data_IF_973129640311
#
_entry.id   IF_973129640311
#
_cell.length_a   1.000
_cell.length_b   1.000
_cell.length_c   1.000
_cell.angle_alpha   90.00
_cell.angle_beta   90.00
_cell.angle_gamma   90.00
#
_symmetry.space_group_name_H-M   'P 1'
#
loop_
_entity.id
_entity.type
_entity.pdbx_description
1 polymer ?
#
# COMPACT_ATOMS: atom_id res chain seq x y z
N UNK A 1 1.98 26.77 38.69
CA UNK A 1 1.07 26.53 37.50
C UNK A 1 1.37 26.47 36.31
N UNK A 2 2.17 25.09 35.47
CA UNK A 2 2.94 24.68 34.66
C UNK A 2 1.86 23.53 33.55
N UNK A 3 0.46 23.61 32.94
CA UNK A 3 0.26 22.34 32.56
C UNK A 3 0.83 21.92 31.87
N UNK A 4 1.50 20.68 31.78
CA UNK A 4 1.94 19.43 30.90
C UNK A 4 0.81 19.27 30.05
N UNK A 5 0.88 19.94 28.70
CA UNK A 5 0.10 19.14 27.61
C UNK A 5 1.12 17.86 26.75
N UNK A 6 0.68 17.12 26.77
CA UNK A 6 1.30 15.77 26.51
C UNK A 6 0.97 15.39 24.91
N UNK A 7 1.70 15.47 24.00
CA UNK A 7 1.71 15.12 22.78
C UNK A 7 1.04 13.98 22.30
N UNK A 8 -0.21 13.61 22.26
CA UNK A 8 -0.80 12.04 21.79
C UNK A 8 -0.59 11.62 20.00
N UNK A 9 0.56 11.05 20.27
CA UNK A 9 0.70 10.11 18.80
C UNK A 9 -0.42 9.65 18.56
N UNK A 10 -1.30 10.03 17.49
CA UNK A 10 -2.37 9.69 16.98
C UNK A 10 -1.51 8.64 15.61
N UNK A 11 -1.14 7.36 16.12
CA UNK A 11 -1.43 6.15 15.29
C UNK A 11 -3.16 6.15 14.35
N UNK A 12 -2.93 6.10 13.55
CA UNK A 12 -4.51 5.44 12.47
C UNK A 12 -4.45 4.14 12.43
N UNK A 13 -4.30 3.43 13.35
CA UNK A 13 -5.07 1.86 13.49
C UNK A 13 -6.48 1.91 12.82
N UNK A 14 -6.33 1.80 11.20
CA UNK A 14 -7.17 1.12 10.39
C UNK A 14 -7.82 -0.42 11.36
N UNK A 15 -8.59 -0.47 12.55
CA UNK A 15 -9.90 -1.80 12.43
C UNK A 15 -10.92 -2.14 11.59
N UNK A 16 -10.67 -3.04 10.69
CA UNK A 16 -12.06 -3.73 10.00
C UNK A 16 -12.02 -5.36 10.44
N UNK A 17 -12.56 -5.49 11.65
CA UNK A 17 -13.24 -6.58 12.31
C UNK A 17 -14.85 -6.28 12.47
N UNK A 18 -15.72 -6.71 11.65
CA UNK A 18 -16.76 -7.07 12.18
C UNK A 18 -17.52 -8.38 11.23
N UNK A 19 -16.93 -9.53 12.13
CA UNK A 19 -17.68 -10.65 11.67
C UNK A 19 -19.47 -10.79 12.09
N UNK A 20 -20.21 -11.26 11.27
CA UNK A 20 -21.65 -10.87 11.21
C UNK A 20 -21.98 -12.72 10.82
N UNK A 21 -21.98 -12.87 12.23
CA UNK A 21 -22.85 -14.61 12.29
C UNK A 21 -24.25 -13.95 12.16
N UNK A 22 -24.88 -14.61 10.75
CA UNK A 22 -26.33 -14.38 10.70
C UNK A 22 -26.34 -16.36 11.15
N UNK A 23 -26.82 -16.37 11.46
CA UNK A 23 -27.88 -17.96 11.87
C UNK A 23 -28.97 -18.40 10.69
N UNK A 24 -28.35 -19.57 10.44
CA UNK A 24 -29.34 -20.48 9.48
C UNK A 24 -30.75 -20.72 10.00
N UNK A 25 -31.65 -20.20 9.81
CA UNK A 25 -33.29 -20.65 10.27
C UNK A 25 -33.32 -22.16 9.62
N UNK A 26 -33.58 -23.50 10.28
CA UNK A 26 -33.99 -24.46 10.00
C UNK A 26 -35.44 -23.96 9.41
N UNK A 27 -36.00 -24.32 8.20
CA UNK A 27 -37.48 -24.57 7.64
C UNK A 27 -37.28 -25.89 7.10
N UNK A 28 -38.32 -26.66 8.29
CA UNK A 28 -38.15 -28.39 8.05
C UNK A 28 -39.89 -28.12 7.10
N UNK A 29 -39.67 -28.39 5.72
CA UNK A 29 -40.84 -29.20 4.88
C UNK A 29 -40.88 -30.29 4.71
N UNK A 30 -41.43 -31.24 5.46
CA UNK A 30 -41.32 -32.87 5.66
C UNK A 30 -42.70 -33.03 3.88
N UNK A 31 -42.42 -33.89 2.84
CA UNK A 31 -43.16 -34.49 2.17
C UNK A 31 -42.76 -35.99 1.78
N UNK A 32 -43.56 -36.59 1.20
CA UNK A 32 -43.73 -38.41 2.14
C UNK A 32 -43.71 -38.97 0.66
N UNK A 33 -43.01 -40.04 0.68
CA UNK A 33 -43.17 -41.61 0.16
C UNK A 33 -42.70 -41.69 -1.78
N UNK A 34 -42.04 -42.92 -1.65
CA UNK A 34 -41.93 -43.42 -2.87
C UNK A 34 -40.68 -44.42 -3.08
N UNK A 35 -40.72 -45.61 -2.97
CA UNK A 35 -39.89 -46.25 -3.49
C UNK A 35 -38.52 -46.82 -5.03
N UNK A 36 -37.89 -46.88 -4.81
CA UNK A 36 -36.76 -47.61 -5.65
C UNK A 36 -35.63 -47.63 -5.97
N UNK A 37 -34.66 -48.98 -5.63
CA UNK A 37 -33.34 -49.27 -6.70
C UNK A 37 -31.89 -49.09 -6.02
N UNK A 38 -31.82 -50.00 -5.69
CA UNK A 38 -29.96 -50.57 -5.37
C UNK A 38 -29.47 -50.29 -6.20
N UNK A 39 -28.96 -49.10 -6.48
CA UNK A 39 -27.63 -48.86 -7.97
C UNK A 39 -26.91 -47.22 -7.13
N UNK A 40 -26.91 -47.00 -6.13
CA UNK A 40 -26.39 -45.52 -5.89
C UNK A 40 -25.39 -45.24 -4.12
N UNK A 41 -25.31 -46.55 -4.00
CA UNK A 41 -24.55 -46.60 -2.66
C UNK A 41 -23.39 -46.04 -2.70
N UNK A 42 -22.80 -46.55 -3.86
CA UNK A 42 -21.04 -46.53 -3.81
C UNK A 42 -20.64 -44.74 -4.57
N UNK A 43 -21.44 -44.31 -5.67
CA UNK A 43 -20.67 -42.72 -5.79
C UNK A 43 -20.97 -41.97 -4.65
N UNK A 44 -22.62 -42.16 -4.05
CA UNK A 44 -22.76 -41.05 -2.52
C UNK A 44 -21.72 -41.34 -1.33
N UNK A 45 -21.67 -42.11 -0.76
CA UNK A 45 -19.79 -42.53 0.02
C UNK A 45 -18.86 -41.86 -0.35
N UNK A 46 -18.32 -42.10 -1.80
CA UNK A 46 -17.03 -41.57 -2.69
C UNK A 46 -17.44 -39.89 -2.47
N UNK A 47 -18.51 -39.51 -3.12
CA UNK A 47 -18.38 -38.00 -2.95
C UNK A 47 -18.35 -37.05 -1.50
N UNK A 48 -19.43 -37.68 -0.52
CA UNK A 48 -19.08 -37.73 1.18
C UNK A 48 -17.64 -37.44 1.55
N UNK A 49 -16.97 -38.48 1.42
CA UNK A 49 -15.29 -38.78 1.60
C UNK A 49 -14.69 -37.75 0.99
N UNK A 50 -14.75 -37.14 -0.02
CA UNK A 50 -13.83 -36.38 -1.13
C UNK A 50 -14.46 -34.71 -0.13
N UNK A 51 -15.67 -34.79 0.37
CA UNK A 51 -16.20 -33.24 0.77
C UNK A 51 -15.43 -32.91 2.12
N UNK A 52 -15.25 -34.55 2.76
CA UNK A 52 -14.67 -34.24 4.27
C UNK A 52 -13.23 -33.95 3.94
N UNK A 53 -12.68 -34.49 3.10
CA UNK A 53 -11.16 -34.20 2.70
C UNK A 53 -10.75 -32.46 2.08
N UNK A 54 -11.75 -32.32 1.58
CA UNK A 54 -11.49 -30.79 0.82
C UNK A 54 -11.94 -30.13 1.87
N UNK A 55 -13.11 -30.18 3.43
CA UNK A 55 -13.31 -29.41 4.60
C UNK A 55 -11.93 -29.68 5.51
N UNK A 56 -11.10 -30.64 5.63
CA UNK A 56 -10.35 -30.62 6.51
C UNK A 56 -8.99 -30.06 5.80
N UNK A 57 -9.00 -29.88 4.72
CA UNK A 57 -7.92 -28.77 3.83
C UNK A 57 -7.82 -27.95 4.27
N UNK A 58 -8.90 -27.32 3.51
CA UNK A 58 -9.50 -26.06 3.73
C UNK A 58 -9.42 -25.68 5.73
N UNK A 59 -9.73 -26.29 6.18
CA UNK A 59 -9.39 -26.22 7.67
C UNK A 59 -7.93 -26.07 8.32
N UNK A 60 -7.24 -26.68 8.09
CA UNK A 60 -5.40 -26.58 7.77
C UNK A 60 -5.08 -25.68 7.26
N UNK A 61 -5.60 -25.08 5.95
CA UNK A 61 -5.09 -24.12 5.31
C UNK A 61 -5.00 -22.44 6.03
N UNK A 62 -6.44 -22.63 6.65
CA UNK A 62 -6.95 -21.52 7.59
C UNK A 62 -6.09 -21.32 8.57
N UNK A 63 -5.88 -22.31 9.56
CA UNK A 63 -5.44 -22.50 11.13
C UNK A 63 -3.65 -22.34 10.28
N UNK A 64 -3.47 -22.06 9.18
CA UNK A 64 -1.66 -22.03 8.65
C UNK A 64 -1.69 -20.31 8.54
N UNK A 65 -2.97 -20.03 7.35
CA UNK A 65 -2.86 -18.39 8.21
C UNK A 65 -2.85 -17.57 9.27
N UNK A 66 -3.79 -18.26 9.88
CA UNK A 66 -3.87 -17.39 11.33
C UNK A 66 -2.18 -17.58 11.92
N UNK A 67 -1.55 -19.06 11.88
CA UNK A 67 -0.21 -18.45 12.82
C UNK A 67 0.46 -17.84 11.89
N UNK A 68 0.34 -17.50 10.39
CA UNK A 68 1.37 -16.73 9.52
C UNK A 68 0.83 -15.58 9.98
N UNK A 69 -0.38 -15.35 10.29
CA UNK A 69 -0.58 -13.68 10.85
C UNK A 69 -0.49 -13.15 12.27
N UNK A 70 -0.51 -14.54 13.23
CA UNK A 70 0.07 -14.10 14.13
C UNK A 70 1.61 -14.39 14.99
N UNK A 71 2.33 -14.76 13.88
CA UNK A 71 4.25 -14.69 13.33
C UNK A 71 3.97 -13.17 13.03
N UNK A 72 3.39 -12.81 12.02
CA UNK A 72 3.74 -11.23 11.11
C UNK A 72 3.54 -10.46 12.70
N UNK A 73 2.59 -10.10 13.53
CA UNK A 73 1.99 -9.78 14.60
C UNK A 73 3.47 -9.47 15.22
N UNK A 74 3.85 -10.51 15.81
CA UNK A 74 4.86 -10.67 16.73
C UNK A 74 6.12 -10.24 15.95
N UNK A 75 6.11 -10.63 14.41
CA UNK A 75 7.27 -9.44 14.09
C UNK A 75 7.43 -7.56 14.25
N UNK A 76 5.92 -7.66 13.72
CA UNK A 76 6.00 -6.36 13.71
C UNK A 76 6.11 -5.52 15.00
N UNK A 77 5.74 -6.09 16.25
CA UNK A 77 6.16 -5.59 17.74
C UNK A 77 7.76 -5.55 18.20
N UNK A 78 8.24 -6.54 16.89
CA UNK A 78 9.16 -6.25 17.27
C UNK A 78 10.36 -5.39 16.70
N UNK A 79 10.15 -5.46 16.01
CA UNK A 79 10.43 -3.96 14.60
C UNK A 79 10.12 -2.91 15.25
N UNK A 80 8.49 -2.35 16.04
CA UNK A 80 8.51 -1.22 16.76
C UNK A 80 9.45 -1.04 18.05
N UNK A 81 9.61 -2.31 19.37
CA UNK A 81 10.47 -2.38 20.31
C UNK A 81 12.43 -1.79 20.03
N UNK A 82 12.27 -2.22 18.88
CA UNK A 82 13.78 -1.92 18.05
C UNK A 82 14.14 -0.30 17.38
N UNK A 83 12.74 0.34 16.71
CA UNK A 83 12.94 1.75 16.39
C UNK A 83 13.08 2.46 17.82
N UNK A 84 11.87 1.90 18.92
CA UNK A 84 12.07 3.18 20.30
C UNK A 84 13.03 2.90 20.85
N UNK A 85 13.73 1.50 20.82
CA UNK A 85 15.14 1.31 21.18
C UNK A 85 16.22 2.53 20.84
N UNK A 86 15.91 2.40 19.09
CA UNK A 86 16.78 3.18 18.53
C UNK A 86 16.47 4.90 18.77
N UNK A 87 15.52 5.14 18.87
CA UNK A 87 15.55 6.76 19.50
C UNK A 87 15.92 7.27 20.77
N UNK A 88 15.79 6.32 21.90
CA UNK A 88 16.02 6.37 22.83
C UNK A 88 17.80 6.49 22.68
N UNK A 89 18.76 5.82 22.16
CA UNK A 89 19.56 5.74 22.37
C UNK A 89 20.38 7.55 21.09
N UNK A 90 19.45 7.09 19.99
CA UNK A 90 19.80 9.09 19.81
C UNK A 90 19.51 10.15 20.55
N UNK A 91 18.38 10.09 21.40
CA UNK A 91 18.02 11.12 22.64
C UNK A 91 19.14 10.97 23.74
N UNK A 92 20.08 9.70 24.01
CA UNK A 92 21.28 9.78 24.63
C UNK A 92 22.69 10.65 24.00
N UNK A 93 22.77 10.18 22.73
CA UNK A 93 23.75 10.78 22.09
C UNK A 93 23.46 12.84 22.22
N UNK A 94 22.71 12.95 21.76
CA UNK A 94 22.10 14.17 21.36
C UNK A 94 22.32 15.01 22.83
N UNK A 95 22.35 14.46 24.31
CA UNK A 95 23.00 15.30 25.18
C UNK A 95 24.10 14.88 25.67
N UNK A 96 25.14 14.23 25.10
CA UNK A 96 25.98 14.05 25.26
C UNK A 96 27.09 15.48 24.52
N UNK A 97 26.94 15.63 23.12
CA UNK A 97 26.93 16.61 22.78
C UNK A 97 26.87 18.16 23.07
N UNK A 98 26.42 18.49 23.71
CA UNK A 98 25.26 19.54 24.59
C UNK A 98 26.87 20.10 25.89
N UNK A 99 27.27 19.22 25.85
CA UNK A 99 28.36 19.49 26.83
C UNK A 99 29.83 20.47 26.86
N UNK A 100 30.23 20.33 25.61
CA UNK A 100 31.50 20.33 25.36
C UNK A 100 31.99 22.00 25.53
N UNK A 101 32.86 22.14 26.15
CA UNK A 101 33.44 23.89 26.97
C UNK A 101 33.86 24.51 25.70
N UNK A 102 33.35 25.50 25.50
CA UNK A 102 34.08 26.73 24.66
C UNK A 102 35.63 26.68 25.09
N UNK A 103 36.43 26.72 24.18
CA UNK A 103 38.32 27.30 24.26
C UNK A 103 38.20 28.12 23.92
N UNK A 104 38.51 29.42 24.49
CA UNK A 104 39.37 30.57 24.41
C UNK A 104 40.22 30.88 23.78
N UNK A 105 40.67 31.81 22.50
CA UNK A 105 41.68 31.37 21.90
C UNK A 105 41.80 32.81 21.27
N UNK A 106 42.50 33.46 21.99
CA UNK A 106 43.45 34.75 21.56
C UNK A 106 44.04 34.94 20.70
N UNK A 107 44.27 35.95 19.56
CA UNK A 107 45.58 35.27 18.36
C UNK A 107 46.82 36.82 18.49
N UNK A 108 48.18 36.21 18.54
CA UNK A 108 49.04 36.36 18.91
C UNK A 108 49.93 36.73 16.94
N UNK A 109 50.15 38.27 16.85
CA UNK A 109 50.79 38.36 15.21
C UNK A 109 51.82 37.77 15.52
N UNK A 110 52.28 37.42 14.05
CA UNK A 110 52.70 37.52 12.72
C UNK A 110 54.52 37.10 12.65
N UNK A 111 55.29 36.24 12.29
CA UNK A 111 56.15 35.74 11.14
C UNK A 111 56.11 35.64 10.23
N UNK A 112 56.33 35.76 8.73
CA UNK A 112 56.37 35.40 7.56
C UNK A 112 57.28 34.66 7.24
N UNK A 113 57.09 33.58 6.58
CA UNK A 113 58.07 32.45 5.82
C UNK A 113 57.31 31.51 4.96
N UNK A 114 57.89 31.85 3.91
CA UNK A 114 57.38 30.75 2.15
C UNK A 114 57.88 29.51 2.10
N UNK A 115 57.16 28.95 2.18
CA UNK A 115 57.92 27.30 1.14
C UNK A 115 56.70 26.41 1.24
N UNK A 116 56.60 26.38 -0.65
CA UNK A 116 55.98 25.24 -1.21
C UNK A 116 55.11 23.94 -0.69
N UNK A 117 54.87 23.68 -1.68
CA UNK A 117 53.94 21.74 -1.81
C UNK A 117 52.07 21.92 -1.57
N UNK A 118 51.84 21.70 -2.65
CA UNK A 118 50.84 20.65 -2.45
C UNK A 118 49.08 21.60 -1.84
N UNK A 119 48.15 21.60 -3.14
CA UNK A 119 46.74 21.90 -2.45
C UNK A 119 46.23 20.09 -2.58
N UNK A 120 46.18 19.75 -1.70
CA UNK A 120 45.45 18.23 -0.92
C UNK A 120 43.89 19.02 -0.19
N UNK A 121 43.23 18.93 -1.25
CA UNK A 121 41.65 19.62 -1.28
C UNK A 121 40.85 18.58 -0.31
N UNK A 122 41.35 19.07 1.30
CA UNK A 122 40.39 18.12 2.36
C UNK A 122 39.49 18.86 2.50
N UNK A 123 38.01 18.06 1.36
CA UNK A 123 36.72 18.14 1.68
C UNK A 123 36.35 17.97 2.93
N UNK A 124 36.04 18.66 3.94
CA UNK A 124 35.59 17.87 5.40
C UNK A 124 33.93 17.06 4.83
N UNK A 125 33.87 16.26 4.55
CA UNK A 125 32.71 15.57 4.42
C UNK A 125 31.99 15.22 5.70
N UNK A 126 31.05 16.32 6.17
CA UNK A 126 30.52 16.03 7.37
C UNK A 126 29.09 15.35 6.57
N UNK A 127 29.12 14.46 7.39
CA UNK A 127 28.20 13.62 6.98
C UNK A 127 26.70 13.33 7.61
N UNK A 128 26.39 14.85 6.83
CA UNK A 128 24.83 14.81 7.51
C UNK A 128 24.39 13.48 7.27
N UNK A 129 23.85 12.46 8.30
CA UNK A 129 22.62 11.74 7.92
C UNK A 129 21.59 11.84 7.38
N UNK A 130 21.46 11.10 5.89
CA UNK A 130 20.96 12.13 5.05
C UNK A 130 19.61 11.84 5.22
N UNK A 131 19.11 13.14 5.64
CA UNK A 131 17.37 13.41 5.03
C UNK A 131 17.30 13.16 3.78
N UNK A 132 16.74 12.13 3.14
CA UNK A 132 16.47 11.80 1.82
C UNK A 132 15.63 12.69 1.44
N UNK A 133 15.50 13.04 0.07
CA UNK A 133 15.09 14.18 -0.67
C UNK A 133 13.68 13.59 -0.83
N UNK A 134 12.71 14.44 -0.63
CA UNK A 134 11.38 13.80 -1.09
C UNK A 134 11.27 13.58 -2.64
N UNK A 135 10.09 12.52 -3.35
CA UNK A 135 9.82 12.02 -4.50
C UNK A 135 9.13 13.27 -5.22
N UNK A 136 9.53 13.59 -6.71
CA UNK A 136 9.37 14.44 -7.33
C UNK A 136 7.97 14.13 -7.65
N UNK A 137 6.94 15.16 -7.78
CA UNK A 137 5.39 14.89 -8.67
C UNK A 137 6.01 15.49 -9.81
N UNK A 138 4.45 15.01 -11.00
CA UNK A 138 4.31 15.38 -11.91
C UNK A 138 4.64 17.15 -11.96
N UNK A 139 4.23 17.83 -13.05
CA UNK A 139 4.37 19.31 -12.76
C UNK A 139 2.79 19.83 -12.71
N UNK A 140 1.79 19.09 -13.54
CA UNK A 140 0.18 19.36 -13.19
C UNK A 140 -0.53 17.84 -13.35
N UNK A 141 -1.68 17.99 -12.98
CA UNK A 141 -2.65 17.19 -13.43
C UNK A 141 -4.13 17.44 -13.79
N UNK A 142 -3.86 16.85 -15.34
CA UNK A 142 -6.05 17.25 -15.26
C UNK A 142 -6.90 16.17 -14.93
N UNK A 143 -8.06 16.81 -13.91
CA UNK A 143 -8.70 16.24 -12.73
C UNK A 143 -9.58 15.43 -13.81
N UNK A 144 -10.08 16.18 -15.34
CA UNK A 144 -11.21 15.81 -15.69
C UNK A 144 -10.77 14.16 -16.80
N UNK A 145 -8.97 14.06 -17.21
CA UNK A 145 -8.63 12.89 -17.50
C UNK A 145 -8.08 12.31 -16.64
N UNK A 146 -7.92 12.19 -15.28
CA UNK A 146 -7.48 11.49 -14.45
C UNK A 146 -9.09 10.66 -13.80
N UNK A 147 -10.06 11.02 -13.84
CA UNK A 147 -11.42 10.43 -13.57
C UNK A 147 -11.64 9.04 -13.98
N UNK A 148 -12.61 8.11 -13.47
CA UNK A 148 -13.09 7.02 -14.19
C UNK A 148 -12.22 5.91 -13.50
N UNK A 149 -12.34 4.65 -14.08
CA UNK A 149 -11.36 3.77 -13.44
C UNK A 149 -10.01 3.47 -13.45
N UNK A 150 -9.28 3.03 -12.87
CA UNK A 150 -7.99 3.01 -12.94
C UNK A 150 -7.33 1.60 -11.91
N UNK A 151 -6.98 0.61 -12.66
CA UNK A 151 -6.93 -1.18 -11.83
C UNK A 151 -5.47 -0.69 -11.57
N UNK A 152 -5.31 -1.34 -10.48
CA UNK A 152 -4.42 -1.54 -9.85
C UNK A 152 -3.39 -2.81 -10.23
N UNK A 153 -2.07 -2.59 -10.48
CA UNK A 153 -1.32 -3.67 -11.49
C UNK A 153 -0.12 -3.66 -10.87
N UNK A 154 0.19 -3.29 -9.77
CA UNK A 154 1.42 -3.42 -8.71
C UNK A 154 1.05 -2.35 -7.33
N UNK A 155 1.67 -2.95 -6.10
CA UNK A 155 1.57 -2.29 -4.91
C UNK A 155 2.38 -2.39 -3.92
N UNK A 156 3.44 -1.58 -2.89
CA UNK A 156 3.61 -1.73 -2.03
C UNK A 156 2.64 -2.08 -1.33
N UNK A 157 2.32 -3.62 -0.87
CA UNK A 157 1.63 -4.22 -0.66
C UNK A 157 1.38 -3.87 1.06
N UNK A 158 0.49 -3.56 1.74
CA UNK A 158 -0.18 -3.02 2.84
C UNK A 158 -0.80 -4.23 3.38
N UNK A 159 -0.35 -4.28 4.57
CA UNK A 159 -0.98 -5.24 5.30
C UNK A 159 -2.22 -5.76 4.88
N UNK A 160 -3.47 -4.94 4.88
CA UNK A 160 -4.69 -4.86 4.83
C UNK A 160 -5.15 -5.31 3.32
N UNK A 161 -4.33 -5.79 2.26
CA UNK A 161 -4.60 -5.36 1.00
C UNK A 161 -4.05 -6.65 0.93
N UNK A 162 -3.51 -7.81 1.47
CA UNK A 162 -3.10 -9.15 1.38
C UNK A 162 -4.09 -10.05 0.72
N UNK A 163 -4.13 -10.54 -0.05
CA UNK A 163 -5.15 -11.89 -0.75
C UNK A 163 -6.08 -10.79 -1.49
N UNK A 164 -6.00 -9.39 -1.77
CA UNK A 164 -6.98 -8.66 -2.47
C UNK A 164 -6.67 -9.04 -3.83
N UNK A 165 -7.51 -9.61 -4.87
CA UNK A 165 -7.33 -9.08 -6.53
C UNK A 165 -8.28 -8.41 -7.36
N UNK A 166 -8.25 -8.31 -8.88
CA UNK A 166 -9.23 -7.57 -9.30
C UNK A 166 -9.20 -6.28 -8.71
N UNK A 167 -8.29 -5.96 -8.14
CA UNK A 167 -8.06 -4.47 -7.30
C UNK A 167 -8.25 -3.26 -8.29
N UNK A 168 -9.16 -2.25 -8.00
CA UNK A 168 -9.75 -1.15 -8.93
C UNK A 168 -9.93 0.16 -7.87
N UNK A 169 -9.59 1.31 -8.62
CA UNK A 169 -9.89 2.78 -7.82
C UNK A 169 -10.69 3.05 -9.17
N UNK A 170 -11.97 3.66 -8.51
CA UNK A 170 -13.18 4.49 -9.05
C UNK A 170 -13.19 6.25 -8.52
N UNK A 171 -12.49 7.05 -9.87
CA UNK A 171 -12.30 8.80 -9.42
C UNK A 171 -13.80 9.26 -9.97
N UNK A 172 -14.30 9.85 -9.15
CA UNK A 172 -15.40 10.80 -10.04
C UNK A 172 -15.26 12.31 -9.40
N UNK A 173 -15.62 13.41 -10.02
CA UNK A 173 -16.15 14.52 -8.91
C UNK A 173 -17.48 14.36 -8.24
N UNK A 174 -17.14 15.09 -7.16
CA UNK A 174 -18.34 15.50 -6.15
C UNK A 174 -19.07 16.99 -6.57
N UNK A 175 -20.07 17.43 -6.36
CA UNK A 175 -20.88 18.62 -6.23
C UNK A 175 -19.94 19.76 -5.37
N UNK A 176 -18.98 19.32 -4.34
CA UNK A 176 -18.17 20.32 -3.56
C UNK A 176 -17.22 20.55 -4.02
N UNK A 177 -16.53 20.10 -5.70
CA UNK A 177 -15.16 19.82 -6.25
C UNK A 177 -14.31 19.38 -5.55
N UNK A 178 -14.92 18.42 -4.25
CA UNK A 178 -13.82 17.17 -3.57
C UNK A 178 -13.97 15.64 -5.16
N UNK A 179 -12.99 14.71 -4.56
CA UNK A 179 -12.50 13.87 -5.52
C UNK A 179 -13.38 12.82 -5.22
N UNK A 180 -14.33 12.10 -5.29
CA UNK A 180 -14.80 10.45 -5.00
C UNK A 180 -13.75 9.29 -5.03
N UNK A 181 -13.69 9.04 -4.02
CA UNK A 181 -12.43 7.63 -4.13
C UNK A 181 -13.15 6.25 -3.94
N UNK A 182 -14.01 4.88 -5.12
CA UNK A 182 -14.08 3.96 -4.42
C UNK A 182 -13.11 2.46 -4.57
N UNK A 183 -12.46 2.52 -3.67
CA UNK A 183 -11.46 1.59 -3.96
C UNK A 183 -12.20 -0.07 -3.71
N UNK A 184 -12.25 -1.00 -4.68
CA UNK A 184 -12.64 -2.28 -4.32
C UNK A 184 -11.84 -3.94 -5.19
N UNK A 185 -12.52 -4.82 -4.73
CA UNK A 185 -11.73 -6.36 -5.12
C UNK A 185 -12.10 -7.37 -4.99
N UNK A 186 -12.13 -8.26 -5.17
CA UNK A 186 -12.18 -9.45 -4.40
C UNK A 186 -10.75 -10.14 -3.53
N UNK A 187 -11.10 -10.99 -2.40
CA UNK A 187 -10.53 -11.87 -1.66
C UNK A 187 -10.03 -13.00 -2.15
N UNK A 188 -9.19 -13.25 -2.47
CA UNK A 188 -8.02 -14.33 -2.97
C UNK A 188 -8.44 -15.10 -4.86
N UNK A 189 -9.76 -14.53 -5.10
CA UNK A 189 -9.52 -15.13 -6.44
C UNK A 189 -10.65 -14.53 -7.22
N UNK A 190 -11.21 -14.20 -8.65
CA UNK A 190 -11.93 -13.98 -9.61
C UNK A 190 -13.38 -14.34 -9.45
N UNK A 191 -14.22 -13.57 -8.40
CA UNK A 191 -15.66 -13.63 -8.18
C UNK A 191 -15.40 -13.77 -6.62
N UNK A 192 -14.48 -14.36 -5.80
CA UNK A 192 -14.53 -14.19 -4.07
C UNK A 192 -15.17 -13.18 -3.76
N UNK A 193 -15.17 -12.90 -2.33
CA UNK A 193 -15.83 -12.59 -1.33
C UNK A 193 -15.31 -10.55 -1.62
N UNK A 194 -15.99 -10.07 -2.03
CA UNK A 194 -16.01 -8.73 -2.09
C UNK A 194 -15.34 -7.82 -1.09
N UNK A 195 -14.54 -6.58 -1.28
CA UNK A 195 -13.99 -5.77 -0.38
C UNK A 195 -14.02 -4.74 -1.07
N UNK A 196 -14.59 -2.89 -0.53
CA UNK A 196 -14.87 -2.05 -0.71
C UNK A 196 -14.74 -1.23 0.30
N UNK A 197 -13.91 -0.20 -0.17
CA UNK A 197 -14.27 1.15 0.63
C UNK A 197 -14.42 2.36 -0.14
N UNK A 198 -14.85 3.30 0.29
CA UNK A 198 -15.32 4.61 -0.27
C UNK A 198 -14.88 5.81 0.44
N UNK A 199 -13.55 6.94 -0.40
CA UNK A 199 -13.22 7.57 0.80
C UNK A 199 -13.65 8.93 -0.63
N UNK A 200 -12.83 10.35 -0.29
CA UNK A 200 -12.70 11.36 -0.69
C UNK A 200 -11.40 11.76 -0.87
N UNK A 201 -11.32 12.68 -1.87
CA UNK A 201 -9.88 13.31 -1.84
C UNK A 201 -9.88 14.54 -2.31
N UNK A 202 -9.05 15.41 -2.11
CA UNK A 202 -8.91 16.77 -2.49
C UNK A 202 -7.20 17.11 -2.79
N UNK A 203 -6.90 18.14 -3.59
CA UNK A 203 -5.95 18.79 -4.48
C UNK A 203 -5.37 19.67 -3.03
N UNK A 204 -3.98 19.20 -2.60
CA UNK A 204 -3.39 20.35 -1.95
C UNK A 204 -2.40 21.48 -2.53
N UNK A 205 -2.76 21.65 -3.40
CA UNK A 205 -1.68 22.46 -4.29
C UNK A 205 -2.60 23.02 -5.69
N UNK A 206 -2.43 23.88 -6.54
CA UNK A 206 -3.26 24.01 -7.59
C UNK A 206 -2.57 23.01 -9.11
N UNK A 207 -1.96 22.39 -8.53
CA UNK A 207 -0.77 21.20 -9.78
C UNK A 207 -1.93 19.99 -10.06
N UNK A 208 -2.56 19.97 -8.78
CA UNK A 208 -3.72 18.65 -8.87
C UNK A 208 -2.43 17.28 -8.44
N UNK A 209 -1.28 17.48 -8.87
CA UNK A 209 -0.30 16.22 -8.62
C UNK A 209 0.07 15.65 -7.20
N UNK A 210 -0.61 16.41 -6.22
CA UNK A 210 -0.71 15.79 -4.85
C UNK A 210 -2.49 16.41 -3.96
N UNK A 211 -2.96 15.07 -3.36
CA UNK A 211 -3.40 15.09 -2.81
C UNK A 211 -3.61 14.52 -1.54
N UNK A 212 -4.70 14.95 -0.75
CA UNK A 212 -5.32 14.21 0.51
C UNK A 212 -6.42 13.34 0.40
N UNK A 213 -5.99 12.16 0.54
CA UNK A 213 -6.88 11.13 0.55
C UNK A 213 -7.44 10.72 1.94
N UNK A 214 -9.07 10.39 2.07
CA UNK A 214 -8.91 10.06 2.92
C UNK A 214 -10.38 9.12 3.24
N UNK A 215 -10.80 7.94 3.86
CA UNK A 215 -11.75 6.81 4.29
C UNK A 215 -12.46 6.90 5.23
N UNK A 216 -12.53 8.39 6.22
CA UNK A 216 -13.31 9.00 6.99
C UNK A 216 -13.32 10.03 7.15
N UNK A 217 -14.50 10.84 7.07
CA UNK A 217 -14.43 12.32 7.75
C UNK A 217 -14.48 13.48 5.92
N UNK A 218 -14.01 14.50 6.22
CA UNK A 218 -13.30 15.28 4.95
C UNK A 218 -11.73 15.29 5.05
N UNK A 219 -11.75 15.44 3.69
CA UNK A 219 -10.03 15.58 3.25
C UNK A 219 -9.76 16.58 3.91
N UNK A 220 -8.30 17.15 4.04
CA UNK A 220 -7.36 18.57 4.43
C UNK A 220 -7.25 18.88 3.04
N UNK A 221 -6.81 20.19 3.26
CA UNK A 221 -6.76 21.10 2.10
C UNK A 221 -4.90 20.76 2.66
N UNK A 222 -4.71 20.91 3.39
CA UNK A 222 -3.12 21.04 3.61
C UNK A 222 -2.26 20.41 2.95
N UNK A 223 -1.25 20.94 2.68
CA UNK A 223 0.28 20.21 2.16
C UNK A 223 0.73 19.34 3.92
N UNK A 224 1.80 18.33 3.17
CA UNK A 224 2.29 17.88 1.74
C UNK A 224 0.70 16.65 1.20
N UNK A 225 -0.37 16.22 1.99
CA UNK A 225 -0.81 15.49 1.59
C UNK A 225 -0.42 13.99 1.48
N UNK A 226 -0.94 12.94 1.14
CA UNK A 226 -0.92 11.67 1.28
C UNK A 226 -1.06 10.97 -0.28
N UNK A 227 -1.45 11.13 -0.75
CA UNK A 227 -1.11 10.96 -2.57
C UNK A 227 -0.63 11.69 -3.16
N UNK A 228 0.85 11.40 -4.09
CA UNK A 228 1.61 11.87 -4.76
C UNK A 228 1.52 11.27 -6.02
N UNK A 229 1.75 11.97 -7.06
CA UNK A 229 1.43 11.58 -8.53
C UNK A 229 2.90 11.59 -8.72
N UNK A 230 3.83 10.82 -8.99
CA UNK A 230 5.29 10.78 -8.95
C UNK A 230 5.30 10.68 -10.65
N UNK A 231 4.42 9.79 -11.26
CA UNK A 231 4.64 9.88 -12.83
C UNK A 231 3.55 9.79 -13.64
N UNK A 232 3.11 9.92 -14.22
CA UNK A 232 1.96 9.77 -15.10
C UNK A 232 2.01 9.83 -17.26
N UNK A 233 1.73 8.83 -17.44
CA UNK A 233 1.47 8.79 -18.81
C UNK A 233 0.50 9.78 -19.80
N UNK A 234 1.22 10.19 -20.79
CA UNK A 234 0.80 11.74 -21.63
C UNK A 234 -0.42 11.19 -21.97
N UNK A 235 -1.13 9.80 -22.22
CA UNK A 235 -2.41 9.65 -22.52
C UNK A 235 -2.94 9.53 -21.21
N UNK A 236 -2.76 9.53 -20.09
CA UNK A 236 -3.09 9.03 -18.91
C UNK A 236 -3.76 7.68 -18.75
N UNK A 237 -2.75 6.20 -19.18
CA UNK A 237 -2.26 5.20 -19.50
C UNK A 237 -1.96 4.64 -18.42
N UNK A 238 -1.22 5.04 -17.62
CA UNK A 238 -0.36 4.56 -15.93
C UNK A 238 -0.73 5.64 -15.57
N UNK A 239 -0.52 5.60 -14.25
CA UNK A 239 -0.29 6.44 -13.30
C UNK A 239 0.92 5.90 -12.19
N UNK A 240 1.74 6.35 -11.56
CA UNK A 240 2.32 6.12 -10.69
C UNK A 240 2.21 7.09 -9.09
N UNK A 241 2.04 6.11 -8.11
CA UNK A 241 1.94 7.39 -6.78
C UNK A 241 2.18 6.32 -5.88
N UNK A 242 2.68 7.22 -4.74
CA UNK A 242 3.29 7.47 -3.49
C UNK A 242 3.06 8.56 -2.54
N UNK A 243 3.67 8.48 -1.36
CA UNK A 243 3.87 9.36 -0.34
C UNK A 243 4.98 9.98 -0.26
N UNK A 244 4.92 11.05 0.15
CA UNK A 244 5.70 12.07 0.45
C UNK A 244 7.52 11.72 1.23
N UNK A 245 7.00 10.33 1.66
CA UNK A 245 8.27 9.92 2.61
C UNK A 245 9.12 8.70 1.29
N UNK A 246 8.19 8.01 0.30
CA UNK A 246 8.62 6.86 -0.90
C UNK A 246 8.16 5.56 -0.38
N UNK A 247 7.35 5.70 0.87
CA UNK A 247 7.46 4.01 1.39
C UNK A 247 6.23 3.20 1.05
N UNK A 248 5.27 3.88 0.45
CA UNK A 248 4.13 3.19 -0.31
C UNK A 248 3.68 3.74 -1.25
N UNK A 249 3.09 2.63 -2.66
CA UNK A 249 3.56 2.72 -3.68
C UNK A 249 2.10 2.54 -4.86
N UNK A 250 1.79 3.10 -5.57
CA UNK A 250 0.61 2.20 -6.49
C UNK A 250 0.98 2.48 -8.20
N UNK A 251 0.61 1.41 -8.85
CA UNK A 251 1.20 1.19 -9.92
C UNK A 251 -0.19 1.18 -10.62
N UNK A 252 -0.85 2.17 -11.17
CA UNK A 252 -2.42 2.36 -11.27
C UNK A 252 -2.31 1.99 -13.00
N UNK A 253 -3.41 1.50 -14.13
CA UNK A 253 -3.16 1.27 -15.62
C UNK A 253 -4.57 1.26 -15.83
N UNK A 254 -4.96 1.99 -16.65
CA UNK A 254 -5.87 2.14 -17.68
C UNK A 254 -6.84 0.92 -17.80
N UNK A 255 -5.51 -0.28 -18.30
CA UNK A 255 -5.38 -1.66 -19.06
C UNK A 255 -5.14 -2.59 -17.91
N UNK A 256 -5.94 -3.50 -17.31
CA UNK A 256 -5.85 -4.58 -16.55
C UNK A 256 -4.94 -5.60 -16.39
N UNK A 257 -4.55 -5.54 -17.88
CA UNK A 257 -4.01 -6.43 -18.25
C UNK A 257 -2.71 -6.11 -19.43
N UNK A 258 -1.62 -6.00 -18.44
CA UNK A 258 -0.24 -5.87 -19.33
C UNK A 258 0.68 -6.67 -19.28
N UNK A 259 1.80 -6.59 -20.49
CA UNK A 259 2.28 -7.82 -20.58
C UNK A 259 4.04 -7.55 -19.60
N UNK A 260 4.39 -8.87 -19.19
CA UNK A 260 5.43 -9.09 -18.25
C UNK A 260 6.39 -7.84 -18.64
N UNK A 261 6.78 -7.48 -19.61
CA UNK A 261 7.86 -6.23 -20.04
C UNK A 261 7.16 -5.14 -19.95
N UNK A 262 6.32 -4.63 -20.24
CA UNK A 262 5.54 -3.04 -19.34
C UNK A 262 5.44 -3.10 -18.00
N UNK A 263 4.73 -4.22 -17.41
CA UNK A 263 5.24 -4.53 -15.92
C UNK A 263 6.31 -4.25 -15.65
N UNK A 264 7.11 -4.85 -16.12
CA UNK A 264 8.40 -4.22 -15.34
C UNK A 264 9.09 -2.84 -15.64
N UNK A 265 9.31 -2.38 -17.53
CA UNK A 265 9.16 -0.75 -17.41
C UNK A 265 8.36 -0.05 -16.55
N UNK A 266 7.40 -0.52 -16.01
CA UNK A 266 6.41 0.50 -15.00
C UNK A 266 6.88 0.39 -13.52
N UNK A 267 7.57 -0.43 -13.29
CA UNK A 267 8.19 -1.26 -12.06
C UNK A 267 9.50 -0.61 -11.94
N UNK A 268 10.57 -0.35 -12.56
CA UNK A 268 11.69 0.46 -13.01
C UNK A 268 11.43 1.73 -12.68
N UNK A 269 10.39 2.75 -14.00
CA UNK A 269 10.11 3.38 -13.29
C UNK A 269 9.68 3.99 -12.03
N UNK A 270 8.79 3.13 -11.63
CA UNK A 270 7.88 3.53 -10.29
C UNK A 270 9.65 3.86 -9.29
N UNK A 271 10.29 3.09 -9.39
CA UNK A 271 11.67 2.98 -8.65
C UNK A 271 12.86 4.43 -8.74
N UNK A 272 13.06 4.74 -10.06
CA UNK A 272 13.24 6.04 -10.70
C UNK A 272 12.58 7.10 -10.22
N UNK A 273 10.90 7.15 -9.83
CA UNK A 273 9.98 8.43 -9.93
C UNK A 273 10.36 8.35 -8.29
N UNK A 274 11.05 7.75 -7.10
CA UNK A 274 10.82 8.09 -5.85
C UNK A 274 10.69 6.99 -5.01
N UNK A 275 9.60 5.92 -5.82
CA UNK A 275 9.07 4.59 -4.78
C UNK A 275 10.09 3.86 -4.25
N UNK A 276 10.33 4.15 -2.82
CA UNK A 276 11.39 3.09 -2.48
C UNK A 276 10.67 1.39 -1.83
N UNK A 277 9.38 1.68 -1.25
CA UNK A 277 8.66 0.35 -1.36
C UNK A 277 8.50 -0.61 -2.08
N UNK A 278 8.83 -1.61 -1.27
CA UNK A 278 8.95 -3.17 -2.95
C UNK A 278 7.90 -3.36 -3.42
N UNK A 279 7.44 -3.30 -4.97
CA UNK A 279 6.50 -3.16 -5.65
C UNK A 279 6.14 -4.66 -5.66
N UNK A 280 4.86 -4.93 -5.77
CA UNK A 280 4.57 -6.86 -5.77
C UNK A 280 3.41 -6.12 -6.90
N UNK A 281 3.13 -7.51 -7.73
CA UNK A 281 2.11 -7.21 -8.62
C UNK A 281 0.90 -7.77 -8.02
N UNK A 282 -0.18 -6.98 -8.49
CA UNK A 282 -1.66 -7.46 -8.06
C UNK A 282 -2.14 -8.02 -8.93
N UNK A 283 -2.95 -9.09 -8.82
CA UNK A 283 -3.33 -10.58 -10.03
C UNK A 283 -4.61 -9.57 -10.14
N UNK A 284 -5.17 -9.52 -11.19
CA UNK A 284 -5.98 -8.81 -12.41
C UNK A 284 -6.79 -10.14 -13.02
N UNK A 285 -6.85 -11.86 -12.09
CA UNK A 285 -7.97 -12.76 -13.04
C UNK A 285 -9.33 -12.73 -13.83
N UNK A 286 -9.44 -11.81 -13.36
CA UNK A 286 -10.71 -11.19 -13.89
C UNK A 286 -10.64 -11.34 -15.73
N UNK A 287 -10.30 -10.15 -15.82
CA UNK A 287 -9.70 -9.17 -17.14
C UNK A 287 -8.95 -10.53 -17.81
N UNK A 288 -7.74 -11.36 -17.30
CA UNK A 288 -6.88 -12.13 -17.91
C UNK A 288 -8.05 -13.31 -18.72
N UNK A 289 -9.18 -13.87 -17.96
CA UNK A 289 -10.25 -14.43 -18.54
C UNK A 289 -11.16 -14.04 -19.53
N UNK A 290 -11.05 -12.65 -19.60
CA UNK A 290 -12.40 -12.16 -20.52
C UNK A 290 -11.33 -12.13 -21.71
N UNK A 291 -10.17 -11.57 -21.67
CA UNK A 291 -9.29 -11.30 -22.88
C UNK A 291 -8.64 -12.52 -23.41
N UNK A 292 -8.48 -13.83 -22.70
CA UNK A 292 -8.67 -15.57 -23.31
C UNK A 292 -10.14 -15.80 -24.14
N UNK A 293 -11.01 -15.56 -23.79
CA UNK A 293 -12.56 -15.78 -24.05
C UNK A 293 -12.60 -15.20 -25.47
N UNK A 294 -12.60 -13.72 -25.76
CA UNK A 294 -12.71 -12.83 -26.96
C UNK A 294 -11.37 -13.75 -27.44
N UNK A 295 -10.33 -13.82 -27.19
CA UNK A 295 -9.45 -14.48 -28.21
C UNK A 295 -9.81 -16.05 -29.03
N UNK A 296 -10.44 -16.46 -28.06
CA UNK A 296 -10.79 -18.10 -28.73
C UNK A 296 -11.93 -17.81 -29.25
N UNK A 297 -13.11 -16.63 -29.11
CA UNK A 297 -13.99 -16.79 -29.64
C UNK A 297 -13.59 -15.71 -31.17
N UNK A 298 -12.55 -15.12 -31.41
CA UNK A 298 -12.35 -14.43 -32.90
C UNK A 298 -11.58 -15.34 -33.40
N UNK A 299 -11.32 -17.03 -33.30
CA UNK A 299 -10.88 -17.90 -33.85
C UNK A 299 -11.92 -18.76 -34.23
N UNK A 300 -12.86 -18.52 -34.26
CA UNK A 300 -14.22 -19.53 -35.46
C UNK A 300 -14.74 -18.67 -36.30
#
# INVERSE_FOLDING_TARGET
MITHRRWQLSLVTCAAGASLVLGLGAGTAAADTGAGNTASQSSDGASAAKDRRDARRAERTARQAQRADDRAERAAERADRRSERAAARRSQNDSETASTPLRDTTPRPSVIEAADDSVSSTSASGTVAGLRTPPVTVPSVDVDQYLGTWYEVGSVKQFFSVGLVNTKAEYSLNPDGTIKVVNSGNYFFNKGPKSSINGTASPVDDTNAKLNVTFFGPPSDKAPGNYWIVDLGDDYQYAIVTDPTGLSGFILSRDPVLTPEQYQALKAQAKASGVRGIITKTRQPGARQAAETATATSVF
#
